data_IF_372750179553
#
_entry.id   IF_372750179553
#
_cell.length_a   1.000
_cell.length_b   1.000
_cell.length_c   1.000
_cell.angle_alpha   90.00
_cell.angle_beta   90.00
_cell.angle_gamma   90.00
#
_symmetry.space_group_name_H-M   'P 1'
#
loop_
_entity.id
_entity.type
_entity.pdbx_description
1 polymer ?
#
# COMPACT_ATOMS: atom_id res chain seq x y z
N UNK A 1 45.46 -30.11 -3.68
CA UNK A 1 46.35 -29.57 -2.15
C UNK A 1 46.67 -28.47 -2.71
N UNK A 2 46.20 -27.41 -2.35
CA UNK A 2 47.35 -26.10 -1.69
C UNK A 2 46.07 -24.92 -1.16
N UNK A 3 46.38 -25.12 0.10
CA UNK A 3 45.81 -23.87 0.73
C UNK A 3 45.45 -22.24 0.72
N UNK A 4 44.61 -21.96 1.11
CA UNK A 4 43.79 -20.93 1.89
C UNK A 4 44.95 -19.94 2.41
N UNK A 5 44.37 -18.49 1.85
CA UNK A 5 44.55 -17.53 2.95
C UNK A 5 43.23 -16.83 2.84
N UNK A 6 42.36 -16.89 4.08
CA UNK A 6 41.58 -15.57 4.64
C UNK A 6 42.13 -14.83 4.89
N UNK A 7 41.84 -13.32 4.95
CA UNK A 7 42.28 -12.34 5.58
C UNK A 7 40.85 -11.46 5.72
N UNK A 8 40.75 -11.44 7.24
CA UNK A 8 39.52 -10.42 7.57
C UNK A 8 39.69 -9.10 7.71
N UNK A 9 38.91 -8.39 7.60
CA UNK A 9 38.98 -6.84 8.17
C UNK A 9 37.85 -6.59 9.10
N UNK A 10 37.53 -6.67 10.45
CA UNK A 10 36.66 -6.16 11.59
C UNK A 10 36.84 -4.94 10.85
N UNK A 11 35.31 -3.98 10.81
CA UNK A 11 35.51 -2.62 10.70
C UNK A 11 34.32 -2.74 11.69
N UNK A 12 35.03 -1.98 13.04
CA UNK A 12 33.84 -1.12 13.87
C UNK A 12 32.71 -0.28 13.96
N UNK A 13 31.80 -0.85 14.32
CA UNK A 13 30.64 -0.37 14.50
C UNK A 13 30.67 0.90 15.46
N UNK A 14 30.72 2.10 14.54
CA UNK A 14 30.11 2.96 15.80
C UNK A 14 28.65 3.70 15.98
N UNK A 15 28.58 4.00 17.17
CA UNK A 15 26.99 3.57 17.71
C UNK A 15 27.04 5.26 18.27
N UNK A 16 26.21 6.42 17.51
CA UNK A 16 25.94 7.58 18.05
C UNK A 16 24.13 7.39 18.04
N UNK A 17 23.49 7.44 19.12
CA UNK A 17 22.41 7.67 19.53
C UNK A 17 21.32 9.23 18.89
N UNK A 18 20.53 9.21 18.38
CA UNK A 18 19.59 10.70 18.32
C UNK A 18 17.78 9.66 19.19
N UNK A 19 17.35 10.49 20.01
CA UNK A 19 16.40 10.43 21.01
C UNK A 19 15.13 10.93 20.19
N UNK A 20 14.05 10.47 19.72
CA UNK A 20 12.58 10.90 20.11
C UNK A 20 11.86 12.19 19.48
N UNK A 21 11.06 12.27 19.06
CA UNK A 21 10.07 13.19 19.29
C UNK A 21 8.93 12.58 18.77
N UNK A 22 7.71 12.43 19.83
CA UNK A 22 6.49 11.71 19.93
C UNK A 22 5.70 13.03 19.31
N UNK A 23 4.57 13.14 18.34
CA UNK A 23 4.04 14.22 17.93
C UNK A 23 2.22 13.78 18.10
N UNK A 24 1.87 14.48 19.28
CA UNK A 24 0.49 14.06 19.71
C UNK A 24 -0.11 15.16 18.92
N UNK A 25 -1.44 13.93 18.07
CA UNK A 25 -2.97 14.45 19.05
C UNK A 25 -3.13 15.58 18.96
N UNK A 26 -4.44 15.40 17.84
CA UNK A 26 -5.06 16.45 17.47
C UNK A 26 -6.39 16.65 18.18
N UNK A 27 -6.46 17.32 19.08
CA UNK A 27 -7.92 17.58 20.02
C UNK A 27 -9.03 18.28 19.26
N UNK A 28 -10.20 17.84 18.85
CA UNK A 28 -10.88 18.41 18.52
C UNK A 28 -12.21 19.31 19.99
N UNK A 29 -11.63 21.33 19.14
CA UNK A 29 -12.23 22.13 19.73
C UNK A 29 -13.43 22.43 19.21
N UNK A 30 -14.83 21.06 20.05
CA UNK A 30 -16.02 21.90 19.74
C UNK A 30 -15.97 23.33 20.93
N UNK A 31 -16.30 24.56 19.77
CA UNK A 31 -16.75 25.76 20.32
C UNK A 31 -18.60 25.13 20.50
N UNK A 32 -19.45 24.91 21.66
CA UNK A 32 -20.83 25.22 21.95
C UNK A 32 -20.62 26.96 22.83
N UNK A 33 -21.43 27.60 21.91
CA UNK A 33 -21.98 28.54 22.92
C UNK A 33 -23.57 28.35 22.73
N UNK A 34 -24.07 28.10 23.72
CA UNK A 34 -25.53 28.38 23.87
C UNK A 34 -25.73 29.84 24.35
N UNK A 35 -26.92 30.71 24.03
CA UNK A 35 -26.92 31.82 24.73
C UNK A 35 -28.05 32.27 24.15
N UNK A 36 -29.12 32.63 24.57
CA UNK A 36 -30.72 33.34 24.06
C UNK A 36 -30.54 34.63 23.93
N UNK A 37 -31.06 35.09 22.70
CA UNK A 37 -31.85 36.50 22.86
C UNK A 37 -32.67 36.63 21.85
N UNK A 38 -33.68 37.12 21.28
CA UNK A 38 -34.30 37.36 20.39
C UNK A 38 -35.00 38.86 20.81
N UNK A 39 -35.74 39.15 19.63
CA UNK A 39 -35.65 39.93 17.89
C UNK A 39 -35.42 41.05 17.43
N UNK A 40 -34.41 40.78 16.12
CA UNK A 40 -35.21 41.96 15.12
C UNK A 40 -34.71 41.41 13.78
N UNK A 41 -35.73 41.61 12.87
CA UNK A 41 -35.99 41.54 11.78
C UNK A 41 -35.23 42.72 10.89
N UNK A 42 -34.45 41.84 9.51
CA UNK A 42 -33.70 42.55 8.75
C UNK A 42 -32.90 41.54 8.09
N UNK A 43 -33.53 40.94 6.55
CA UNK A 43 -32.00 40.36 5.52
C UNK A 43 -31.59 39.00 5.28
N UNK A 44 -32.10 38.58 4.48
CA UNK A 44 -31.82 37.22 4.00
C UNK A 44 -30.70 37.44 3.41
N UNK A 45 -29.63 37.06 3.31
CA UNK A 45 -28.81 36.27 2.29
C UNK A 45 -28.75 34.41 2.19
N UNK A 46 -29.39 34.49 0.73
CA UNK A 46 -29.42 32.89 0.68
C UNK A 46 -27.90 31.87 1.66
N UNK A 47 -28.06 31.35 2.04
CA UNK A 47 -27.02 30.56 2.98
C UNK A 47 -26.88 29.73 1.78
N UNK A 48 -25.16 29.38 0.97
CA UNK A 48 -24.63 28.48 0.17
C UNK A 48 -24.95 27.30 1.19
N UNK A 49 -25.36 26.18 -0.16
CA UNK A 49 -25.52 24.92 0.96
C UNK A 49 -24.71 24.09 1.35
N UNK A 50 -24.49 23.51 2.36
CA UNK A 50 -23.65 22.88 3.38
C UNK A 50 -23.58 21.45 2.58
N UNK A 51 -22.46 21.32 1.94
CA UNK A 51 -22.10 20.18 1.51
C UNK A 51 -22.40 18.79 2.61
N UNK A 52 -23.33 17.95 1.98
CA UNK A 52 -23.80 17.01 2.36
C UNK A 52 -22.74 15.87 3.09
N UNK A 53 -22.37 15.66 4.04
CA UNK A 53 -21.58 15.21 5.10
C UNK A 53 -21.95 13.44 4.60
N UNK A 54 -20.98 13.19 3.52
CA UNK A 54 -21.22 11.68 3.50
C UNK A 54 -21.49 10.55 4.28
N UNK A 55 -22.40 9.92 4.10
CA UNK A 55 -22.79 9.19 5.12
C UNK A 55 -21.54 7.72 5.68
N UNK A 56 -21.18 7.89 6.76
CA UNK A 56 -20.17 6.84 7.17
C UNK A 56 -21.00 5.62 6.96
N UNK A 57 -20.09 5.15 5.97
CA UNK A 57 -20.48 3.76 5.53
C UNK A 57 -21.19 2.53 6.62
N UNK A 58 -22.36 1.98 6.63
CA UNK A 58 -22.88 1.08 7.43
C UNK A 58 -22.15 0.11 7.13
N UNK A 59 -21.45 -0.21 8.94
CA UNK A 59 -21.43 -1.58 9.63
C UNK A 59 -21.39 -2.91 7.98
N UNK A 60 -20.65 -3.23 7.69
CA UNK A 60 -20.34 -4.59 6.96
C UNK A 60 -20.84 -5.79 7.69
N UNK A 61 -21.48 -6.78 7.51
CA UNK A 61 -21.09 -7.81 7.71
C UNK A 61 -19.62 -8.46 8.02
N UNK A 62 -19.24 -9.35 9.54
CA UNK A 62 -17.95 -9.14 10.31
C UNK A 62 -17.38 -10.03 9.32
N UNK A 63 -16.21 -9.33 8.09
CA UNK A 63 -15.61 -10.32 7.64
C UNK A 63 -14.57 -11.29 8.58
N UNK A 64 -14.12 -11.99 8.01
CA UNK A 64 -13.04 -13.00 9.31
C UNK A 64 -11.41 -12.34 9.09
N UNK A 65 -11.56 -11.31 8.43
CA UNK A 65 -9.97 -10.57 8.36
C UNK A 65 -10.27 -9.24 9.27
N UNK A 66 -9.29 -9.42 10.14
CA UNK A 66 -8.64 -8.39 10.95
C UNK A 66 -7.79 -7.43 10.03
N UNK A 67 -8.13 -6.19 10.12
CA UNK A 67 -7.32 -4.66 9.17
C UNK A 67 -6.40 -4.35 10.20
N UNK A 68 -5.93 -4.23 9.57
CA UNK A 68 -3.60 -4.11 10.46
C UNK A 68 -3.77 -2.66 10.45
N UNK A 69 -4.63 -1.69 9.38
CA UNK A 69 -4.09 -1.07 9.03
C UNK A 69 -5.68 0.28 8.68
N UNK A 70 -5.66 1.56 8.26
CA UNK A 70 -6.83 2.06 8.07
C UNK A 70 -6.48 2.53 6.04
N UNK A 71 -7.62 2.84 5.49
CA UNK A 71 -8.03 3.43 4.22
C UNK A 71 -6.82 4.59 3.92
N UNK A 72 -5.94 4.16 2.98
CA UNK A 72 -5.16 5.33 2.49
C UNK A 72 -5.10 6.22 1.32
N UNK A 73 -5.21 7.41 1.08
CA UNK A 73 -5.54 8.32 0.01
C UNK A 73 -4.67 7.82 -1.03
N UNK A 74 -5.28 7.85 -2.39
CA UNK A 74 -4.90 7.46 -3.94
C UNK A 74 -3.68 9.04 -3.79
N UNK A 75 -2.71 8.02 -3.89
CA UNK A 75 -1.30 9.73 -4.44
C UNK A 75 -1.26 9.85 -6.26
N UNK A 76 0.04 10.14 -6.64
CA UNK A 76 0.32 10.39 -7.65
C UNK A 76 1.79 9.83 -7.58
N UNK A 77 2.43 8.76 -8.15
CA UNK A 77 4.13 9.21 -8.58
C UNK A 77 4.38 9.96 -9.33
N UNK A 78 5.28 10.20 -10.00
CA UNK A 78 5.87 11.11 -11.02
C UNK A 78 6.43 10.19 -12.25
N UNK A 79 6.36 10.49 -13.25
CA UNK A 79 6.98 10.02 -13.85
C UNK A 79 8.38 9.58 -13.41
N UNK A 80 9.01 8.35 -14.13
CA UNK A 80 9.90 7.85 -13.56
C UNK A 80 10.64 8.13 -12.14
N UNK A 81 9.12 8.24 -11.12
CA UNK A 81 9.41 8.28 -9.98
C UNK A 81 9.57 6.99 -8.65
N UNK A 82 10.06 7.63 -7.88
CA UNK A 82 10.38 6.39 -6.64
C UNK A 82 9.48 6.96 -5.49
N UNK A 83 8.99 5.90 -4.91
CA UNK A 83 8.27 5.88 -3.55
C UNK A 83 9.03 5.00 -2.35
N UNK A 84 9.49 5.26 -1.24
CA UNK A 84 9.65 4.52 0.06
C UNK A 84 8.70 3.63 0.25
N UNK A 85 8.82 2.32 0.58
CA UNK A 85 7.27 1.36 0.82
C UNK A 85 7.64 0.43 1.97
N UNK A 86 8.81 0.52 2.42
CA UNK A 86 9.23 -0.12 3.83
C UNK A 86 11.02 0.52 4.20
N UNK A 87 11.35 0.02 5.20
CA UNK A 87 12.96 0.39 5.26
C UNK A 87 13.28 0.19 4.47
N UNK A 88 14.68 0.95 3.97
CA UNK A 88 15.51 0.50 2.24
C UNK A 88 14.89 0.33 1.67
N UNK A 89 13.68 -0.14 1.21
CA UNK A 89 13.10 -0.27 0.06
C UNK A 89 11.86 -0.12 -0.85
N UNK A 90 12.49 0.44 -2.09
CA UNK A 90 11.58 1.48 -3.01
C UNK A 90 10.97 0.99 -3.84
N UNK A 91 9.91 1.47 -4.27
CA UNK A 91 8.87 1.66 -5.76
C UNK A 91 9.94 2.29 -6.36
N UNK A 92 10.28 1.84 -7.42
CA UNK A 92 10.12 2.71 -8.64
C UNK A 92 9.71 2.51 -10.02
N UNK A 93 9.47 3.56 -10.91
CA UNK A 93 9.49 3.56 -12.21
C UNK A 93 10.07 3.69 -13.24
N UNK A 94 10.42 3.10 -14.49
CA UNK A 94 11.31 3.65 -15.62
C UNK A 94 10.48 3.44 -16.52
N UNK A 95 10.19 4.56 -17.17
CA UNK A 95 9.59 4.42 -18.63
C UNK A 95 7.87 3.44 -18.11
N UNK A 96 7.86 2.67 -19.28
CA UNK A 96 6.85 1.51 -18.70
C UNK A 96 7.35 0.29 -17.80
N UNK A 97 8.09 0.00 -17.04
CA UNK A 97 8.97 -0.65 -16.37
C UNK A 97 8.78 -0.14 -15.33
N UNK A 98 8.85 -0.89 -13.50
CA UNK A 98 8.93 -0.31 -12.46
C UNK A 98 9.63 -2.09 -11.64
N UNK A 99 10.17 -1.66 -10.91
CA UNK A 99 10.94 -2.43 -9.50
C UNK A 99 10.54 -2.23 -8.43
N UNK A 100 10.48 -3.24 -7.17
CA UNK A 100 11.23 -2.87 -5.94
C UNK A 100 12.85 -2.99 -5.62
N UNK A 101 13.37 -2.15 -5.49
CA UNK A 101 14.51 -2.11 -5.22
C UNK A 101 15.06 -1.79 -3.59
N UNK A 102 15.98 -2.43 -3.49
CA UNK A 102 16.65 -2.87 -2.04
C UNK A 102 17.85 -2.02 -1.95
N UNK A 103 17.99 -0.82 -0.90
CA UNK A 103 18.80 -0.16 -0.99
C UNK A 103 19.66 -0.82 0.79
N UNK A 104 19.34 -1.92 1.11
CA UNK A 104 19.98 -2.23 2.41
C UNK A 104 21.35 -2.87 2.16
N UNK A 105 22.53 -2.50 2.74
CA UNK A 105 24.08 -3.14 2.86
C UNK A 105 24.48 -4.63 2.59
N UNK A 106 24.90 -5.25 1.61
CA UNK A 106 24.96 -6.56 1.79
C UNK A 106 24.08 -7.40 0.99
N UNK A 107 22.71 -6.63 0.39
CA UNK A 107 21.43 -7.16 -0.37
C UNK A 107 21.49 -7.33 -1.71
N UNK A 108 20.56 -8.02 -1.94
CA UNK A 108 20.56 -7.60 -3.98
C UNK A 108 19.81 -6.44 -4.38
N UNK A 109 20.77 -5.53 -5.15
CA UNK A 109 20.18 -4.21 -5.26
C UNK A 109 18.52 -4.37 -5.69
N UNK A 110 18.28 -4.84 -6.50
CA UNK A 110 17.09 -4.78 -7.14
C UNK A 110 16.25 -6.24 -7.48
N UNK A 111 14.99 -6.52 -7.53
CA UNK A 111 14.30 -7.38 -8.02
C UNK A 111 14.16 -7.68 -9.55
N UNK A 112 15.19 -6.92 -10.62
CA UNK A 112 14.61 -6.66 -11.52
C UNK A 112 13.44 -5.58 -12.02
N UNK A 113 13.81 -4.87 -13.14
CA UNK A 113 12.83 -3.94 -13.87
C UNK A 113 11.95 -4.95 -14.50
N UNK A 114 10.38 -4.95 -14.20
CA UNK A 114 9.61 -5.35 -14.59
C UNK A 114 8.74 -4.49 -16.00
N UNK A 115 8.22 -4.85 -16.94
CA UNK A 115 7.48 -3.83 -17.99
C UNK A 115 5.80 -4.28 -16.82
N UNK A 116 5.48 -3.04 -17.44
CA UNK A 116 3.62 -3.46 -16.92
C UNK A 116 3.08 -4.13 -18.31
N UNK A 117 3.70 -4.06 -18.79
CA UNK A 117 2.64 -5.13 -19.87
C UNK A 117 3.50 -6.27 -20.80
N UNK A 118 2.75 -7.20 -20.63
CA UNK A 118 3.34 -8.53 -21.24
C UNK A 118 4.27 -9.61 -20.43
N UNK A 119 4.43 -8.98 -19.26
CA UNK A 119 5.12 -9.84 -18.29
C UNK A 119 4.20 -11.17 -17.68
N UNK A 120 4.61 -12.09 -17.69
CA UNK A 120 4.29 -13.17 -16.81
C UNK A 120 2.92 -13.19 -15.57
N UNK A 121 4.14 -11.85 -14.57
CA UNK A 121 3.53 -11.96 -13.30
C UNK A 121 2.31 -10.97 -13.34
N UNK A 122 2.33 -10.19 -14.61
CA UNK A 122 0.97 -9.25 -14.60
C UNK A 122 0.17 -10.00 -15.87
N UNK A 123 -0.20 -10.96 -15.91
CA UNK A 123 -0.80 -11.11 -16.96
C UNK A 123 -1.85 -10.41 -17.15
N UNK A 124 -2.17 -10.24 -18.81
CA UNK A 124 -3.42 -9.49 -19.31
C UNK A 124 -3.17 -8.23 -18.19
N UNK A 125 -2.95 -7.09 -18.78
CA UNK A 125 -3.52 -5.94 -17.83
C UNK A 125 -4.79 -5.77 -17.57
N UNK A 126 -5.54 -6.54 -17.79
CA UNK A 126 -7.14 -6.32 -17.01
C UNK A 126 -6.55 -7.56 -15.72
N UNK A 127 -5.86 -7.77 -15.44
CA UNK A 127 -5.25 -8.59 -13.98
C UNK A 127 -4.35 -7.86 -13.53
N UNK A 128 -4.53 -7.72 -12.07
CA UNK A 128 -3.37 -7.06 -11.09
C UNK A 128 -2.54 -8.24 -11.10
N UNK A 129 -1.71 -8.22 -11.37
CA UNK A 129 0.48 -8.96 -11.24
C UNK A 129 0.51 -8.28 -9.60
N UNK A 130 0.87 -9.71 -8.69
CA UNK A 130 1.49 -9.81 -7.52
C UNK A 130 2.85 -9.74 -7.37
N UNK A 131 3.82 -8.89 -7.21
CA UNK A 131 5.16 -9.16 -6.41
C UNK A 131 5.40 -9.12 -5.19
N UNK A 132 5.87 -9.56 -4.45
CA UNK A 132 6.35 -9.92 -2.93
C UNK A 132 8.37 -9.88 -2.74
N UNK A 133 8.66 -9.39 -1.90
CA UNK A 133 9.76 -9.33 -1.34
C UNK A 133 9.09 -9.50 0.03
N UNK A 134 10.85 -10.35 0.60
CA UNK A 134 10.58 -10.19 2.03
C UNK A 134 12.07 -9.47 2.11
N UNK A 135 12.29 -8.83 3.33
CA UNK A 135 13.50 -8.43 3.84
C UNK A 135 13.74 -7.85 5.50
N UNK A 136 14.83 -8.72 5.97
CA UNK A 136 14.63 -8.62 7.36
C UNK A 136 13.10 -8.57 8.22
N UNK A 137 12.92 -10.17 7.71
CA UNK A 137 11.30 -10.23 8.45
C UNK A 137 10.31 -9.52 8.20
N UNK A 138 9.74 -8.42 7.29
CA UNK A 138 9.38 -7.72 6.61
C UNK A 138 9.20 -7.90 5.29
N UNK A 139 7.98 -8.35 5.11
CA UNK A 139 7.11 -8.95 4.11
C UNK A 139 6.77 -7.60 3.23
N UNK A 140 7.27 -6.65 1.94
CA UNK A 140 6.63 -5.85 1.25
C UNK A 140 5.49 -6.53 -0.04
N UNK A 141 4.84 -6.32 0.05
CA UNK A 141 4.15 -6.77 -1.24
C UNK A 141 3.90 -5.57 -2.40
N UNK A 142 3.85 -5.41 -3.68
CA UNK A 142 3.60 -4.63 -4.53
C UNK A 142 2.56 -5.32 -5.92
N UNK A 143 1.52 -4.40 -6.10
CA UNK A 143 1.07 -4.68 -7.35
C UNK A 143 0.94 -3.61 -8.51
N UNK A 144 0.82 -4.50 -9.65
CA UNK A 144 1.18 -3.08 -10.71
C UNK A 144 0.00 -3.13 -11.29
N UNK A 145 -1.23 -2.64 -11.64
CA UNK A 145 -2.36 -3.29 -12.82
C UNK A 145 -2.72 -1.70 -13.74
N UNK A 146 -3.46 -2.11 -15.03
CA UNK A 146 -4.20 -1.15 -15.50
C UNK A 146 -5.53 -0.83 -14.51
N UNK A 147 -5.69 0.37 -14.41
CA UNK A 147 -7.33 0.59 -13.89
C UNK A 147 -7.68 1.82 -13.37
N UNK A 148 -8.38 2.48 -14.02
CA UNK A 148 -9.08 4.20 -13.67
C UNK A 148 -9.50 4.29 -12.79
N UNK A 149 -10.67 3.72 -12.53
CA UNK A 149 -11.21 3.59 -11.61
C UNK A 149 -11.12 2.75 -10.10
N UNK A 150 -9.66 2.59 -9.94
CA UNK A 150 -8.95 1.76 -7.99
C UNK A 150 -9.16 3.23 -7.37
N UNK A 151 -9.77 2.90 -6.09
CA UNK A 151 -9.99 4.00 -5.36
C UNK A 151 -9.24 3.49 -4.14
N UNK A 152 -9.22 1.98 -3.78
CA UNK A 152 -8.60 1.02 -2.79
C UNK A 152 -8.17 -0.49 -3.14
N UNK A 153 -6.81 -0.54 -2.79
CA UNK A 153 -6.42 -1.84 -2.80
C UNK A 153 -6.52 -2.50 -1.45
N UNK A 154 -6.42 -4.15 -1.20
CA UNK A 154 -6.91 -4.65 0.22
C UNK A 154 -5.69 -5.53 -0.44
N UNK A 155 -4.61 -6.27 0.43
CA UNK A 155 -3.82 -7.44 0.46
C UNK A 155 -4.56 -8.19 1.65
N UNK A 156 -4.73 -9.22 1.72
CA UNK A 156 -5.18 -10.39 2.76
C UNK A 156 -4.20 -11.36 2.74
N UNK A 157 -3.65 -11.94 4.10
CA UNK A 157 -2.96 -12.77 4.27
C UNK A 157 -3.18 -13.78 5.28
N UNK A 158 -3.63 -14.94 5.56
CA UNK A 158 -4.45 -15.89 6.32
C UNK A 158 -5.92 -15.18 6.95
N UNK A 159 -5.68 -14.49 8.13
CA UNK A 159 -6.97 -13.69 8.67
C UNK A 159 -6.94 -12.39 8.74
N UNK A 160 -5.51 -11.94 8.45
CA UNK A 160 -5.35 -10.61 8.07
C UNK A 160 -5.73 -9.56 6.90
N UNK A 161 -5.82 -8.63 6.84
CA UNK A 161 -5.70 -7.86 5.80
C UNK A 161 -5.19 -6.05 6.23
N UNK A 162 -4.78 -5.47 4.76
CA UNK A 162 -4.21 -4.41 4.87
C UNK A 162 -4.62 -3.33 3.62
N UNK A 163 -4.90 -2.40 3.69
CA UNK A 163 -5.33 -1.56 3.17
C UNK A 163 -3.75 -0.69 2.52
N UNK A 164 -3.26 -0.84 0.95
CA UNK A 164 -2.13 -0.66 0.43
C UNK A 164 -2.43 0.72 0.14
N UNK A 165 -0.68 1.80 0.24
CA UNK A 165 -0.87 2.94 -0.60
C UNK A 165 -1.30 2.56 -2.25
N UNK A 166 -1.81 3.66 -2.61
CA UNK A 166 -2.12 3.29 -4.00
C UNK A 166 -1.68 4.77 -4.74
N UNK A 167 -0.82 4.54 -5.62
CA UNK A 167 -0.49 5.72 -6.77
C UNK A 167 -0.46 5.71 -8.22
N UNK A 168 -1.04 6.35 -8.77
CA UNK A 168 -1.59 6.64 -9.81
C UNK A 168 0.15 6.97 -10.87
N UNK A 169 0.41 6.25 -11.95
CA UNK A 169 1.61 6.04 -12.23
C UNK A 169 1.93 7.52 -13.28
N UNK A 170 2.72 8.43 -13.11
CA UNK A 170 2.27 9.32 -14.21
C UNK A 170 2.97 9.26 -15.22
N UNK A 171 4.00 8.14 -15.57
CA UNK A 171 4.63 8.11 -16.71
C UNK A 171 4.01 6.92 -17.33
N UNK A 172 3.10 6.36 -17.04
CA UNK A 172 2.64 5.28 -17.53
C UNK A 172 0.81 5.09 -17.42
N UNK A 173 0.19 6.28 -17.96
CA UNK A 173 -1.41 6.75 -18.17
C UNK A 173 -2.35 5.58 -17.80
N UNK A 174 -3.52 5.78 -16.79
CA UNK A 174 -3.98 4.48 -16.78
C UNK A 174 -3.44 3.20 -15.78
N UNK A 175 -2.48 3.44 -15.29
CA UNK A 175 -1.84 2.29 -14.22
C UNK A 175 -1.39 3.13 -13.33
N UNK A 176 -1.44 1.82 -12.17
CA UNK A 176 -1.56 1.85 -10.54
C UNK A 176 -0.43 0.86 -9.74
N UNK A 177 0.07 1.63 -9.21
CA UNK A 177 1.13 0.88 -8.21
C UNK A 177 0.43 0.95 -7.28
N UNK A 178 0.59 -0.63 -6.35
CA UNK A 178 0.18 -0.33 -5.13
C UNK A 178 0.91 -1.14 -3.96
N UNK A 179 1.10 -0.72 -3.02
CA UNK A 179 2.16 -1.40 -2.34
C UNK A 179 1.70 -0.95 -0.46
N UNK A 180 1.70 -2.51 0.01
CA UNK A 180 1.67 -2.59 1.41
C UNK A 180 3.11 -3.32 1.97
N UNK A 181 3.15 -2.94 3.69
CA UNK A 181 3.93 -3.89 4.48
C UNK A 181 3.16 -4.91 4.96
N UNK A 182 3.54 -5.93 5.13
CA UNK A 182 2.47 -7.18 5.60
C UNK A 182 3.03 -7.88 7.09
N UNK A 183 3.03 -6.85 8.05
CA UNK A 183 3.60 -7.23 9.31
C UNK A 183 3.04 -8.36 9.89
N UNK A 184 3.60 -9.42 9.89
CA UNK A 184 3.19 -10.65 11.11
C UNK A 184 2.20 -11.68 9.79
N UNK A 185 2.44 -10.99 8.42
CA UNK A 185 1.68 -12.31 7.41
C UNK A 185 2.15 -13.47 8.02
N UNK A 186 1.40 -14.57 7.73
CA UNK A 186 1.75 -15.69 7.51
C UNK A 186 2.17 -16.18 5.97
N UNK A 187 3.58 -16.33 6.28
CA UNK A 187 4.17 -16.72 4.99
C UNK A 187 4.72 -18.02 5.56
N UNK A 188 3.82 -19.39 5.01
CA UNK A 188 4.87 -20.84 4.87
C UNK A 188 5.64 -21.32 4.59
N UNK A 189 6.27 -20.50 3.30
CA UNK A 189 7.42 -20.65 2.66
C UNK A 189 8.07 -19.31 2.70
N UNK A 190 9.57 -19.89 2.84
CA UNK A 190 10.79 -18.72 2.40
C UNK A 190 10.01 -18.04 1.42
N UNK A 191 9.85 -16.36 0.88
CA UNK A 191 9.86 -16.22 -0.43
C UNK A 191 11.09 -16.56 -0.89
N UNK A 192 11.34 -17.60 -1.67
CA UNK A 192 12.41 -17.95 -2.63
C UNK A 192 12.22 -16.87 -4.04
N UNK A 193 13.47 -16.44 -4.39
CA UNK A 193 13.51 -15.64 -5.58
C UNK A 193 12.21 -16.12 -6.48
N UNK A 194 11.47 -16.85 -6.94
CA UNK A 194 10.53 -17.14 -8.21
C UNK A 194 9.57 -15.83 -7.78
N UNK A 195 9.36 -15.26 -8.74
CA UNK A 195 8.60 -13.60 -9.37
C UNK A 195 7.33 -14.25 -9.16
N UNK A 196 5.78 -14.05 -7.66
CA UNK A 196 4.95 -14.16 -7.60
C UNK A 196 5.14 -15.23 -6.53
N UNK A 197 3.88 -14.71 -5.43
CA UNK A 197 3.78 -16.30 -4.54
C UNK A 197 3.23 -17.32 -4.93
N UNK A 198 3.65 -18.11 -4.80
CA UNK A 198 3.19 -19.55 -5.53
C UNK A 198 2.63 -19.89 -4.45
N UNK A 199 1.26 -19.19 -4.39
CA UNK A 199 0.48 -19.84 -3.04
C UNK A 199 -0.94 -19.04 -2.64
N UNK A 200 -2.20 -19.65 -1.95
CA UNK A 200 -2.58 -18.80 -1.40
C UNK A 200 -2.33 -17.44 -0.16
N UNK A 201 -1.03 -17.54 0.15
CA UNK A 201 -0.33 -16.76 0.91
C UNK A 201 -0.57 -15.35 0.98
N UNK A 202 -0.80 -14.69 -0.05
CA UNK A 202 -1.08 -13.22 0.00
C UNK A 202 -2.38 -13.44 -1.44
N UNK A 203 -3.30 -13.14 -1.03
CA UNK A 203 -4.44 -12.04 -1.91
C UNK A 203 -4.46 -10.50 -2.26
N UNK A 204 -4.83 -10.42 -3.26
CA UNK A 204 -4.84 -8.29 -3.85
C UNK A 204 -6.58 -8.56 -4.10
N UNK A 205 -7.10 -7.69 -3.67
CA UNK A 205 -8.61 -7.28 -3.66
C UNK A 205 -8.65 -5.55 -4.40
N UNK A 206 -9.10 -5.25 -5.52
CA UNK A 206 -9.03 -3.76 -6.36
C UNK A 206 -10.46 -3.08 -6.21
N UNK A 207 -10.74 -2.36 -5.67
CA UNK A 207 -12.09 -1.71 -5.37
C UNK A 207 -12.17 -0.24 -5.78
N UNK A 208 -13.38 0.02 -6.71
CA UNK A 208 -13.83 1.74 -6.69
C UNK A 208 -13.87 2.35 -5.47
N UNK A 209 -14.44 4.07 -5.74
CA UNK A 209 -14.64 4.70 -4.60
C UNK A 209 -15.83 3.80 -3.74
N UNK A 210 -16.61 3.81 -5.08
CA UNK A 210 -17.95 2.80 -3.94
C UNK A 210 -17.84 1.68 -3.63
N UNK A 211 -16.77 1.07 -3.20
CA UNK A 211 -15.94 -0.08 -2.77
C UNK A 211 -16.61 -1.23 -3.35
N UNK A 212 -17.10 -0.82 -4.71
CA UNK A 212 -17.45 -2.48 -5.52
C UNK A 212 -15.64 -3.02 -5.67
N UNK A 213 -16.02 -4.15 -5.69
CA UNK A 213 -15.01 -4.98 -6.03
C UNK A 213 -14.75 -4.95 -7.81
N UNK A 214 -13.58 -4.79 -8.31
CA UNK A 214 -12.94 -4.42 -9.62
C UNK A 214 -12.40 -5.35 -10.08
N UNK A 215 -11.53 -6.40 -9.50
CA UNK A 215 -10.58 -7.15 -9.28
C UNK A 215 -9.80 -8.00 -8.46
N UNK A 216 -9.93 -9.33 -8.57
CA UNK A 216 -8.80 -9.74 -7.29
C UNK A 216 -8.07 -10.97 -7.60
N UNK A 217 -7.38 -11.26 -6.74
CA UNK A 217 -6.39 -12.41 -6.97
C UNK A 217 -5.92 -12.98 -5.72
N UNK A 218 -6.05 -14.26 -6.23
CA UNK A 218 -6.22 -15.32 -7.09
C UNK A 218 -8.21 -15.41 -6.97
N UNK A 219 -8.09 -15.85 -8.19
CA UNK A 219 -10.08 -15.75 -8.34
C UNK A 219 -10.50 -16.22 -7.47
N UNK A 220 -10.20 -17.22 -6.73
CA UNK A 220 -10.80 -18.17 -6.01
C UNK A 220 -10.96 -17.44 -3.99
N UNK A 221 -10.36 -16.08 -3.92
CA UNK A 221 -10.36 -15.34 -2.58
C UNK A 221 -11.48 -14.81 -2.20
N UNK A 222 -11.48 -14.95 -0.99
CA UNK A 222 -12.51 -14.49 -0.30
C UNK A 222 -12.20 -13.21 -0.22
N UNK A 223 -13.35 -11.96 -0.71
CA UNK A 223 -13.50 -10.57 -0.64
C UNK A 223 -13.34 -10.19 1.09
N UNK A 224 -12.43 -9.55 1.33
CA UNK A 224 -12.50 -8.93 2.75
C UNK A 224 -13.27 -8.05 3.18
N UNK A 225 -14.24 -7.06 1.78
CA UNK A 225 -14.93 -5.78 2.45
C UNK A 225 -16.15 -6.35 2.42
N UNK A 226 -16.79 -7.16 2.07
CA UNK A 226 -17.79 -7.20 1.71
C UNK A 226 -18.85 -6.63 1.84
N UNK A 227 -19.81 -6.22 1.00
CA UNK A 227 -20.32 -5.18 0.46
C UNK A 227 -21.83 -6.41 0.55
#
# INVERSE_FOLDING_TARGET
MKQSRTSGRAVRLTVTGVAVAAAAGLAITGVAVAGTDKPADAGLPAAVGVPEAAAAPKAAAMSKFVFQNGPQAVGTLAANGSVEVGAGLTFQTRGTQWALVNHLPGEATSFGWRATVGNDNIGDGTKPGIQSTASRGTIVVSSVFSSKKVATVVYTSGTKAWYAKVERLGGIPGWVGSNAVLNGAMTTKTVTRTPGLTGNDVAVFVYDAAGKLLVKFPDNAENPLKK
#
